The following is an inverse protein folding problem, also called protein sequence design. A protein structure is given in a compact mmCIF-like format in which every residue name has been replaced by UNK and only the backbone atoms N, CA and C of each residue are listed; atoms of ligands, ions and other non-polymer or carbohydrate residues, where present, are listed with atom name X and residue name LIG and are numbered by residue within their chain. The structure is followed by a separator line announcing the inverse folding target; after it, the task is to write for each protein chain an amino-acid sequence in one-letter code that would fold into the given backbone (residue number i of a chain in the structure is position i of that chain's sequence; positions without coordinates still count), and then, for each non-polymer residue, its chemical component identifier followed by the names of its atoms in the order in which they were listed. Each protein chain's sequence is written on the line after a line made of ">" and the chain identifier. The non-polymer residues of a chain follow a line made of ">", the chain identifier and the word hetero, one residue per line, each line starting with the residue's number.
data_IF_625038438898
#
_entry.id   IF_625038438898
#
_cell.length_a   1.000
_cell.length_b   1.000
_cell.length_c   1.000
_cell.angle_alpha   90.00
_cell.angle_beta   90.00
_cell.angle_gamma   90.00
#
_symmetry.space_group_name_H-M   'P 1'
#
loop_
_entity.id
_entity.type
_entity.pdbx_description
1 polymer ?
#
# COMPACT_ATOMS: atom_id res chain seq x y z
N UNK A 1 1.73 56.16 8.93
CA UNK A 1 3.26 55.39 9.19
C UNK A 1 2.48 54.72 10.54
N UNK A 2 1.90 53.21 9.74
CA UNK A 2 1.73 52.11 11.04
C UNK A 2 2.53 50.89 11.03
N UNK A 3 3.16 51.08 11.79
CA UNK A 3 4.14 49.19 11.80
C UNK A 3 3.95 48.04 11.32
N UNK A 4 4.31 47.51 10.37
CA UNK A 4 3.95 45.96 9.34
C UNK A 4 3.92 45.34 10.59
N UNK A 5 3.35 44.42 10.77
CA UNK A 5 3.44 43.06 11.92
C UNK A 5 4.24 41.96 11.07
N UNK A 6 5.41 41.78 11.48
CA UNK A 6 6.37 40.86 11.85
C UNK A 6 5.95 39.35 11.62
N UNK A 7 6.43 38.64 10.08
CA UNK A 7 5.79 37.60 9.89
C UNK A 7 7.10 36.47 10.74
N UNK A 8 6.39 36.05 11.72
CA UNK A 8 6.44 34.56 12.40
C UNK A 8 6.83 33.85 11.48
N UNK A 9 8.04 33.07 10.63
CA UNK A 9 8.28 32.14 10.23
C UNK A 9 8.04 30.67 10.79
N UNK A 10 6.94 30.12 11.19
CA UNK A 10 7.00 28.89 11.96
C UNK A 10 7.86 27.71 10.91
N UNK A 11 8.89 27.59 10.83
CA UNK A 11 9.56 26.22 10.33
C UNK A 11 9.20 25.78 11.68
N UNK A 12 8.85 23.81 11.16
CA UNK A 12 8.60 22.99 11.72
C UNK A 12 7.16 22.40 12.29
N UNK A 13 6.28 21.77 11.30
CA UNK A 13 5.46 21.20 11.92
C UNK A 13 6.14 19.69 12.73
N UNK A 14 5.91 20.11 13.84
CA UNK A 14 6.20 18.69 15.05
C UNK A 14 5.38 17.79 14.79
N UNK A 15 6.26 16.66 14.11
CA UNK A 15 5.11 15.18 13.93
C UNK A 15 5.07 15.08 15.49
N UNK A 16 3.45 15.24 15.81
CA UNK A 16 2.53 14.59 16.89
C UNK A 16 2.88 13.24 17.32
N UNK A 17 3.79 13.30 17.94
CA UNK A 17 3.93 11.54 18.69
C UNK A 17 2.48 11.36 19.17
N UNK A 18 2.33 10.18 18.55
CA UNK A 18 0.78 9.60 18.81
C UNK A 18 1.13 9.37 19.51
N UNK A 19 0.13 8.63 20.82
CA UNK A 19 0.09 7.93 21.72
C UNK A 19 1.00 6.19 21.70
N UNK A 20 0.25 5.57 20.73
CA UNK A 20 1.29 4.38 20.14
C UNK A 20 3.08 4.40 20.06
N UNK A 21 2.98 5.87 19.33
CA UNK A 21 4.56 6.50 19.11
C UNK A 21 5.63 6.54 20.53
N UNK A 22 4.82 6.79 21.31
CA UNK A 22 5.22 6.81 23.08
C UNK A 22 5.37 5.90 23.70
N UNK A 23 4.36 5.11 23.30
CA UNK A 23 4.25 3.71 23.94
C UNK A 23 6.11 2.58 23.46
N UNK A 24 5.73 2.54 22.29
CA UNK A 24 6.88 2.39 21.61
C UNK A 24 8.34 2.76 22.04
N UNK A 25 8.37 3.67 21.89
CA UNK A 25 9.82 4.47 22.23
C UNK A 25 9.85 3.98 23.38
N UNK A 26 8.99 4.11 24.67
CA UNK A 26 9.71 3.42 25.92
C UNK A 26 9.49 2.38 26.12
N UNK A 27 8.74 1.24 25.00
CA UNK A 27 9.22 0.25 25.42
C UNK A 27 10.80 -0.68 24.77
N UNK A 28 10.49 0.75 23.47
CA UNK A 28 12.02 0.40 23.28
C UNK A 28 13.22 1.09 24.10
N UNK A 29 13.78 1.86 25.05
CA UNK A 29 14.40 2.19 26.08
C UNK A 29 14.75 1.50 26.47
N UNK A 30 13.46 0.81 27.28
CA UNK A 30 13.17 0.10 28.45
C UNK A 30 14.13 -1.66 27.55
N UNK A 31 14.05 -2.38 26.96
CA UNK A 31 14.73 -3.28 26.02
C UNK A 31 16.15 -2.96 25.58
N UNK A 32 16.23 -1.85 25.34
CA UNK A 32 17.65 -1.15 24.94
C UNK A 32 18.33 -1.16 26.49
N UNK A 33 17.91 -0.60 27.43
CA UNK A 33 18.65 -0.68 28.80
C UNK A 33 18.60 -1.90 29.45
N UNK A 34 18.08 -3.15 29.17
CA UNK A 34 17.82 -4.46 29.78
C UNK A 34 19.10 -5.06 28.57
N UNK A 35 19.51 -4.58 27.66
CA UNK A 35 20.37 -5.15 26.77
C UNK A 35 21.85 -4.78 27.56
N UNK A 36 21.92 -3.39 27.77
CA UNK A 36 23.42 -2.71 27.81
C UNK A 36 23.28 -3.28 29.53
N UNK A 37 22.51 -3.72 30.43
CA UNK A 37 22.61 -4.29 31.56
C UNK A 37 23.00 -5.45 31.41
N UNK A 38 22.64 -6.40 30.94
CA UNK A 38 22.92 -7.84 30.20
C UNK A 38 25.02 -7.78 29.87
N UNK A 39 24.75 -6.94 28.96
CA UNK A 39 26.20 -6.69 28.69
C UNK A 39 27.20 -6.21 29.52
N UNK A 40 26.73 -5.16 30.62
CA UNK A 40 27.99 -4.60 31.23
C UNK A 40 28.19 -5.31 32.60
N UNK A 41 26.99 -6.47 32.60
CA UNK A 41 27.15 -7.69 33.31
C UNK A 41 26.99 -8.87 33.26
N UNK A 42 28.23 -8.84 32.72
CA UNK A 42 28.57 -10.55 32.20
C UNK A 42 28.08 -11.74 33.19
N UNK A 43 27.54 -12.68 33.26
CA UNK A 43 27.56 -13.83 34.11
C UNK A 43 28.57 -14.40 35.00
N UNK A 44 28.97 -13.45 35.38
CA UNK A 44 30.71 -13.78 36.80
C UNK A 44 30.38 -13.82 37.86
N UNK A 45 31.18 -14.16 38.72
CA UNK A 45 31.42 -13.83 40.42
C UNK A 45 30.85 -12.51 40.78
N UNK A 46 31.10 -11.17 39.58
CA UNK A 46 30.96 -10.07 40.31
C UNK A 46 29.67 -9.26 39.36
N UNK A 47 28.95 -10.04 39.30
CA UNK A 47 27.34 -9.63 38.71
C UNK A 47 26.71 -9.98 40.21
N UNK A 48 25.80 -8.34 40.02
CA UNK A 48 24.92 -7.95 41.18
C UNK A 48 24.27 -8.69 41.31
N UNK A 49 23.95 -9.54 42.75
CA UNK A 49 22.59 -10.58 43.19
C UNK A 49 21.29 -10.13 42.48
N UNK A 50 20.74 -8.91 41.83
CA UNK A 50 19.63 -8.38 41.59
C UNK A 50 19.46 -8.71 40.20
N UNK A 51 21.16 -8.78 39.31
CA UNK A 51 21.03 -8.51 37.85
C UNK A 51 21.28 -10.00 37.36
N UNK A 52 21.58 -11.03 38.24
CA UNK A 52 21.59 -12.47 38.38
C UNK A 52 19.36 -13.38 37.71
N UNK A 53 18.57 -12.95 38.64
CA UNK A 53 17.65 -13.24 38.15
C UNK A 53 16.82 -12.64 37.03
N UNK A 54 17.45 -11.33 36.97
CA UNK A 54 16.91 -10.97 35.60
C UNK A 54 17.50 -11.45 34.11
N UNK A 55 18.75 -11.81 34.51
CA UNK A 55 19.54 -12.54 33.33
C UNK A 55 19.15 -13.93 33.39
N UNK A 56 18.84 -14.35 34.12
CA UNK A 56 18.51 -15.64 34.00
C UNK A 56 16.94 -16.13 33.72
N UNK A 57 16.02 -14.65 33.71
CA UNK A 57 14.85 -14.97 33.11
C UNK A 57 15.15 -14.69 31.55
N UNK A 58 15.94 -13.81 31.41
CA UNK A 58 16.09 -12.87 29.98
C UNK A 58 16.60 -14.08 29.25
N UNK A 59 17.41 -14.94 29.43
CA UNK A 59 17.86 -16.14 28.84
C UNK A 59 17.01 -17.24 28.66
N UNK A 60 16.61 -17.22 29.94
CA UNK A 60 15.42 -18.55 29.86
C UNK A 60 14.28 -18.35 28.79
N UNK A 61 13.63 -16.93 29.26
CA UNK A 61 12.88 -16.34 28.31
C UNK A 61 13.16 -16.29 26.42
N UNK A 62 14.74 -16.42 26.05
CA UNK A 62 15.12 -15.78 24.69
C UNK A 62 15.25 -17.19 24.13
N UNK A 63 15.56 -18.59 25.45
CA UNK A 63 16.01 -19.68 24.72
C UNK A 63 14.45 -20.47 24.31
N UNK A 64 13.37 -20.05 25.21
CA UNK A 64 12.62 -20.85 25.03
C UNK A 64 11.39 -19.83 23.56
N UNK A 65 11.93 -18.60 23.27
CA UNK A 65 10.94 -17.87 22.41
C UNK A 65 12.06 -18.01 21.09
N UNK A 66 13.37 -17.84 21.08
CA UNK A 66 14.39 -17.96 19.90
C UNK A 66 13.55 -19.13 19.13
N UNK A 67 13.51 -20.50 19.20
CA UNK A 67 12.95 -20.93 18.16
C UNK A 67 12.21 -20.58 17.30
N UNK A 68 10.99 -19.99 17.73
CA UNK A 68 9.83 -19.58 17.53
C UNK A 68 9.87 -18.27 16.59
N UNK A 69 10.92 -17.77 17.03
CA UNK A 69 11.36 -16.38 16.20
C UNK A 69 12.20 -16.22 14.69
N UNK A 70 12.98 -17.72 15.22
CA UNK A 70 14.04 -18.08 14.05
C UNK A 70 12.83 -18.70 12.93
N UNK A 71 12.20 -19.46 13.27
CA UNK A 71 10.93 -19.85 12.12
C UNK A 71 10.30 -19.07 11.65
N UNK A 72 9.49 -18.10 12.34
CA UNK A 72 8.64 -17.11 12.14
C UNK A 72 9.40 -16.46 11.03
N UNK A 73 11.33 -16.14 11.23
CA UNK A 73 11.55 -15.40 10.37
C UNK A 73 11.92 -15.74 8.74
N UNK A 74 12.26 -16.91 9.24
CA UNK A 74 11.98 -17.64 7.85
C UNK A 74 10.81 -18.06 7.32
N UNK A 75 9.78 -17.92 7.80
CA UNK A 75 8.31 -17.98 7.14
C UNK A 75 8.15 -16.67 6.82
N UNK A 76 8.49 -15.35 7.40
CA UNK A 76 8.57 -13.98 6.42
C UNK A 76 9.93 -13.44 5.39
N UNK A 77 10.83 -14.60 5.44
CA UNK A 77 11.58 -14.35 4.82
C UNK A 77 11.08 -15.42 2.99
N UNK A 78 10.50 -16.21 3.41
CA UNK A 78 9.53 -16.86 2.05
C UNK A 78 8.75 -16.45 1.71
N UNK A 79 7.75 -15.97 2.47
CA UNK A 79 6.54 -14.99 1.65
C UNK A 79 7.12 -13.40 1.22
N UNK A 80 8.46 -13.21 1.35
CA UNK A 80 8.72 -11.92 1.15
C UNK A 80 9.42 -12.27 -0.44
N UNK A 81 9.90 -13.34 -0.48
CA UNK A 81 10.82 -13.59 -1.61
C UNK A 81 9.64 -13.75 -2.63
N UNK A 82 8.94 -14.48 -1.98
CA UNK A 82 7.63 -14.78 -3.21
C UNK A 82 6.71 -13.59 -3.75
N UNK A 83 6.92 -12.58 -2.80
CA UNK A 83 6.22 -11.52 -2.96
C UNK A 83 7.15 -10.41 -4.11
N UNK A 84 8.43 -10.86 -3.45
CA UNK A 84 9.39 -9.82 -4.69
C UNK A 84 9.39 -10.75 -6.09
N UNK A 85 8.87 -11.63 -6.00
CA UNK A 85 9.40 -12.17 -7.60
C UNK A 85 8.12 -12.78 -8.16
N UNK A 86 7.00 -12.24 -7.35
CA UNK A 86 5.29 -12.17 -7.88
C UNK A 86 5.22 -10.43 -8.77
N UNK A 87 5.67 -9.32 -7.59
CA UNK A 87 5.35 -8.19 -8.26
C UNK A 87 7.35 -7.38 -8.55
N UNK A 88 7.61 -8.02 -10.03
CA UNK A 88 9.23 -7.84 -9.91
C UNK A 88 9.29 -6.37 -10.73
N UNK A 89 8.01 -5.63 -11.27
CA UNK A 89 8.31 -4.20 -11.54
C UNK A 89 8.19 -2.97 -10.06
N UNK A 90 7.70 -3.66 -9.23
CA UNK A 90 7.34 -2.63 -7.98
C UNK A 90 7.62 -3.48 -6.77
N UNK A 91 8.89 -4.08 -6.62
CA UNK A 91 8.53 -4.79 -5.07
C UNK A 91 8.20 -4.44 -4.09
N UNK A 92 9.02 -3.12 -4.13
CA UNK A 92 9.30 -2.19 -2.76
C UNK A 92 8.14 -1.53 -2.54
N UNK A 93 7.02 -0.95 -3.23
CA UNK A 93 5.40 -0.77 -3.48
C UNK A 93 4.66 -2.01 -2.97
N UNK A 94 4.77 -3.01 -3.59
CA UNK A 94 3.84 -4.15 -3.26
C UNK A 94 4.24 -4.54 -1.66
N UNK A 95 5.75 -4.56 -1.37
CA UNK A 95 5.87 -5.11 0.05
C UNK A 95 5.49 -4.35 1.04
N UNK A 96 4.99 -2.67 0.71
CA UNK A 96 4.54 -1.65 1.98
C UNK A 96 2.69 -1.27 1.77
N UNK A 97 2.39 -2.32 0.88
CA UNK A 97 0.84 -2.67 0.86
C UNK A 97 0.38 -3.24 1.96
N UNK A 98 -0.94 -3.05 2.68
CA UNK A 98 -1.75 -3.86 4.13
C UNK A 98 -1.60 -5.27 3.77
N UNK A 99 -1.89 -5.85 2.92
CA UNK A 99 -2.28 -6.93 2.21
C UNK A 99 -0.64 -7.96 1.58
N UNK A 100 0.44 -7.21 1.52
CA UNK A 100 2.03 -7.98 1.72
C UNK A 100 1.80 -8.54 3.07
N UNK A 101 1.76 -7.18 4.15
CA UNK A 101 2.00 -7.78 5.10
C UNK A 101 1.08 -8.58 6.41
N UNK A 102 -0.01 -8.98 5.85
CA UNK A 102 -1.30 -9.69 6.20
C UNK A 102 -0.54 -11.02 5.69
N UNK A 103 0.26 -10.95 4.53
CA UNK A 103 0.50 -12.27 3.84
C UNK A 103 1.67 -13.07 4.11
N UNK A 104 2.35 -12.03 4.81
CA UNK A 104 3.74 -12.35 5.44
C UNK A 104 3.04 -12.85 7.23
N UNK A 105 2.29 -12.07 7.22
CA UNK A 105 1.81 -12.59 8.98
C UNK A 105 1.57 -13.68 8.98
N UNK A 106 0.45 -14.13 8.20
CA UNK A 106 0.02 -15.69 7.66
C UNK A 106 1.09 -16.58 7.60
N UNK A 107 1.78 -16.28 6.75
CA UNK A 107 3.61 -17.29 6.53
C UNK A 107 4.02 -17.50 7.88
N UNK A 108 4.25 -16.34 8.41
CA UNK A 108 4.70 -16.47 10.18
C UNK A 108 4.30 -17.34 11.07
N UNK A 109 2.82 -17.08 11.27
CA UNK A 109 1.72 -17.94 12.07
C UNK A 109 2.19 -19.28 11.77
N UNK A 110 1.86 -19.41 10.31
CA UNK A 110 1.34 -20.89 9.67
C UNK A 110 3.03 -21.72 9.75
N UNK A 111 4.66 -20.90 10.14
CA UNK A 111 5.89 -21.46 9.97
C UNK A 111 5.95 -21.85 11.82
N UNK A 112 5.07 -20.94 12.75
CA UNK A 112 5.16 -21.56 13.98
C UNK A 112 4.41 -22.20 14.44
N UNK A 113 3.18 -22.80 13.75
CA UNK A 113 2.44 -23.84 13.86
C UNK A 113 2.85 -24.75 13.70
N UNK A 114 3.55 -25.03 12.79
CA UNK A 114 4.24 -26.21 11.87
C UNK A 114 5.37 -26.41 12.95
N UNK A 115 6.22 -25.53 13.93
CA UNK A 115 7.06 -25.82 14.49
C UNK A 115 6.76 -26.38 16.14
N UNK A 116 4.95 -25.87 16.09
CA UNK A 116 4.34 -26.25 17.40
C UNK A 116 4.46 -27.70 17.28
N UNK A 117 3.32 -28.05 15.72
CA UNK A 117 3.40 -29.25 15.53
C UNK A 117 4.30 -30.88 15.72
N UNK A 118 5.62 -29.68 15.14
CA UNK A 118 6.67 -30.95 15.37
C UNK A 118 7.43 -31.13 16.65
N UNK A 119 7.20 -30.43 17.44
CA UNK A 119 7.61 -29.82 18.89
C UNK A 119 6.91 -31.02 19.56
N UNK A 120 5.65 -31.40 19.18
CA UNK A 120 4.40 -32.08 19.58
C UNK A 120 5.05 -33.84 19.20
N UNK A 121 4.93 -33.88 18.09
CA UNK A 121 4.93 -35.02 17.20
C UNK A 121 6.26 -35.63 17.30
N UNK A 122 7.56 -35.01 17.32
CA UNK A 122 8.73 -35.62 17.20
C UNK A 122 9.76 -35.11 18.59
N UNK A 123 9.37 -35.43 19.70
CA UNK A 123 10.07 -35.02 20.68
C UNK A 123 11.39 -35.48 20.66
N UNK A 124 11.65 -36.98 20.20
CA UNK A 124 13.04 -37.75 20.26
C UNK A 124 13.81 -36.43 19.18
N UNK A 125 13.67 -35.97 18.40
CA UNK A 125 14.48 -35.15 17.85
C UNK A 125 15.28 -33.79 18.24
N UNK A 126 16.63 -33.93 17.60
CA UNK A 126 17.15 -32.56 17.81
C UNK A 126 16.64 -31.13 17.72
N UNK A 127 16.52 -29.96 18.40
CA UNK A 127 16.06 -28.59 18.32
C UNK A 127 16.06 -28.06 17.12
N UNK A 128 17.71 -28.53 17.04
CA UNK A 128 17.98 -27.54 15.56
C UNK A 128 17.81 -27.88 14.57
N UNK A 129 17.14 -29.47 14.26
CA UNK A 129 16.86 -30.19 13.50
C UNK A 129 15.53 -29.56 13.07
N UNK A 130 14.69 -29.92 14.51
CA UNK A 130 13.34 -29.41 14.31
C UNK A 130 12.90 -28.00 13.20
N UNK A 131 13.94 -27.13 14.07
CA UNK A 131 13.79 -25.35 13.24
C UNK A 131 14.07 -25.81 11.69
N UNK A 132 15.13 -26.44 11.34
CA UNK A 132 15.71 -26.53 9.92
C UNK A 132 14.59 -27.40 8.81
N UNK A 133 14.53 -28.29 9.74
CA UNK A 133 12.79 -29.08 8.84
C UNK A 133 11.77 -28.47 8.97
N UNK A 134 11.24 -27.83 10.11
CA UNK A 134 10.28 -26.80 9.31
C UNK A 134 10.43 -25.65 9.09
N UNK A 135 11.61 -25.21 8.65
CA UNK A 135 12.25 -24.08 7.75
C UNK A 135 12.25 -24.17 6.29
N UNK A 136 12.81 -25.70 6.11
CA UNK A 136 12.52 -26.24 3.89
C UNK A 136 10.78 -26.70 3.85
N UNK A 137 10.41 -27.66 4.69
CA UNK A 137 9.67 -28.78 4.94
C UNK A 137 8.04 -27.66 4.80
N UNK A 138 8.18 -26.57 5.83
CA UNK A 138 6.74 -26.23 5.85
C UNK A 138 5.61 -25.52 4.78
N UNK A 139 6.63 -25.03 3.92
CA UNK A 139 6.34 -24.74 2.55
C UNK A 139 5.79 -25.65 1.54
N UNK A 140 6.53 -26.72 2.01
CA UNK A 140 6.25 -28.49 0.88
C UNK A 140 4.60 -28.69 1.94
N UNK A 141 4.67 -28.68 2.89
CA UNK A 141 3.43 -29.16 3.76
C UNK A 141 2.39 -28.20 3.48
N UNK A 142 2.24 -27.00 3.78
CA UNK A 142 1.51 -26.22 3.38
C UNK A 142 0.63 -26.34 2.20
N UNK A 143 1.62 -26.54 0.73
CA UNK A 143 1.17 -27.33 -0.31
C UNK A 143 0.07 -28.36 -0.24
N UNK A 144 0.46 -29.07 0.62
CA UNK A 144 -0.06 -30.56 0.81
C UNK A 144 -1.21 -30.66 0.82
N UNK A 145 -2.34 -31.78 -0.17
CA UNK A 145 -3.96 -31.97 0.39
C UNK A 145 -3.81 -33.25 1.38
N UNK A 146 -4.41 -32.71 2.28
CA UNK A 146 -4.58 -33.71 3.39
C UNK A 146 -5.76 -34.62 3.38
N UNK A 147 -6.19 -35.76 3.09
CA UNK A 147 -6.86 -36.85 3.22
C UNK A 147 -7.83 -36.84 4.35
N UNK A 148 -8.70 -36.77 5.12
CA UNK A 148 -8.78 -37.16 6.27
C UNK A 148 -9.57 -38.48 6.32
N UNK A 149 -10.73 -38.78 5.85
CA UNK A 149 -11.21 -39.64 5.66
C UNK A 149 -11.24 -39.95 4.44
N UNK A 150 -10.88 -41.50 3.94
CA UNK A 150 -10.93 -42.13 2.56
C UNK A 150 -12.12 -43.58 3.12
N UNK A 151 -13.33 -43.30 2.43
CA UNK A 151 -14.50 -44.55 2.93
C UNK A 151 -13.87 -45.55 1.47
N UNK A 152 -13.39 -47.32 2.59
CA UNK A 152 -13.06 -47.86 2.25
C UNK A 152 -14.42 -48.44 1.67
N UNK A 153 -14.48 -48.99 0.47
CA UNK A 153 -14.79 -49.43 -0.95
C UNK A 153 -15.64 -48.43 -1.67
N UNK A 154 -15.55 -47.78 -1.81
CA UNK A 154 -16.08 -46.65 -3.25
C UNK A 154 -14.79 -46.14 -4.12
N UNK A 155 -14.74 -46.36 -5.18
CA UNK A 155 -13.48 -46.29 -6.43
C UNK A 155 -13.91 -45.04 -6.79
N UNK A 156 -14.68 -43.87 -6.04
CA UNK A 156 -15.08 -42.88 -6.72
C UNK A 156 -14.54 -41.41 -5.84
N UNK A 157 -13.88 -40.95 -6.31
CA UNK A 157 -13.29 -39.67 -5.73
C UNK A 157 -14.62 -39.06 -5.17
N UNK A 158 -16.06 -38.97 -4.92
CA UNK A 158 -16.81 -38.50 -4.14
C UNK A 158 -17.18 -38.90 -2.88
N UNK A 159 -16.10 -39.93 -2.24
CA UNK A 159 -16.49 -40.53 -0.40
C UNK A 159 -15.03 -39.69 0.28
N UNK A 160 -14.63 -39.26 -0.56
CA UNK A 160 -12.72 -38.51 0.45
C UNK A 160 -13.83 -37.19 1.09
N UNK A 161 -13.49 -37.00 2.37
CA UNK A 161 -13.47 -35.76 3.35
C UNK A 161 -12.09 -35.40 3.47
N UNK A 162 -10.98 -34.16 2.09
CA UNK A 162 -9.92 -33.78 2.05
C UNK A 162 -10.21 -32.45 2.77
N UNK A 163 -9.36 -31.69 3.23
CA UNK A 163 -8.95 -30.53 3.59
C UNK A 163 -7.61 -30.14 2.55
N UNK A 164 -8.37 -29.96 1.47
CA UNK A 164 -7.14 -29.09 0.87
C UNK A 164 -6.19 -27.47 1.47
N UNK A 165 -5.37 -27.68 2.42
CA UNK A 165 -4.58 -26.60 2.81
C UNK A 165 -4.03 -25.29 1.57
N UNK A 166 -3.24 -26.56 0.36
CA UNK A 166 -2.86 -25.84 -0.29
C UNK A 166 -4.19 -24.75 -1.48
N UNK A 167 -5.28 -25.34 -1.76
CA UNK A 167 -6.11 -25.02 -2.29
C UNK A 167 -6.26 -23.63 -1.37
N UNK A 168 -6.91 -23.96 -0.23
CA UNK A 168 -7.07 -22.98 0.81
C UNK A 168 -6.11 -21.56 0.71
N UNK A 169 -4.99 -22.49 0.83
CA UNK A 169 -3.34 -21.17 0.86
C UNK A 169 -3.61 -20.41 -0.30
N UNK A 170 -3.54 -20.87 -1.33
CA UNK A 170 -3.77 -20.77 -2.96
C UNK A 170 -4.59 -19.67 -3.00
N UNK A 171 -5.90 -19.66 -2.94
CA UNK A 171 -7.27 -18.86 -2.81
C UNK A 171 -6.75 -17.36 -2.00
N UNK A 172 -6.47 -17.77 -1.09
CA UNK A 172 -6.09 -16.38 0.02
C UNK A 172 -4.86 -15.93 -0.68
N UNK A 173 -3.74 -16.72 -0.91
CA UNK A 173 -2.57 -15.97 -1.81
C UNK A 173 -3.46 -15.14 -3.17
N UNK A 174 -3.81 -15.74 -3.83
CA UNK A 174 -4.32 -14.82 -5.22
C UNK A 174 -5.32 -13.72 -4.88
N UNK A 175 -6.51 -14.01 -3.67
CA UNK A 175 -6.79 -12.51 -3.19
C UNK A 175 -5.88 -11.84 -2.93
N UNK A 176 -5.13 -11.96 -1.88
CA UNK A 176 -3.74 -11.21 -1.36
C UNK A 176 -3.27 -10.38 -2.72
N UNK A 177 -2.61 -11.15 -3.58
CA UNK A 177 -1.95 -10.67 -5.06
C UNK A 177 -2.92 -9.68 -5.39
N UNK A 178 -4.22 -9.89 -5.99
CA UNK A 178 -5.07 -9.14 -6.70
C UNK A 178 -5.67 -8.05 -5.84
N UNK A 179 -5.66 -8.14 -4.39
CA UNK A 179 -5.77 -6.51 -3.76
C UNK A 179 -4.68 -5.69 -3.44
N UNK A 180 -3.02 -5.78 -3.65
CA UNK A 180 -1.46 -5.80 -4.04
C UNK A 180 -1.89 -5.35 -5.43
N UNK A 181 -2.00 -5.39 -6.40
CA UNK A 181 -2.62 -5.06 -7.64
C UNK A 181 -3.49 -4.08 -7.68
N UNK A 182 -4.67 -3.79 -7.50
CA UNK A 182 -5.28 -2.78 -7.21
C UNK A 182 -5.01 -1.82 -6.70
N UNK A 183 -4.46 -1.83 -5.36
CA UNK A 183 -3.62 -0.98 -4.93
C UNK A 183 -2.78 -0.23 -5.02
N UNK A 184 -1.30 -0.98 -6.44
CA UNK A 184 -0.45 -0.43 -6.98
C UNK A 184 -1.02 0.10 -8.37
N UNK A 185 -2.54 -0.04 -8.81
CA UNK A 185 -3.26 0.63 -10.05
C UNK A 185 -4.12 1.56 -9.58
N UNK A 186 -4.29 1.75 -8.37
CA UNK A 186 -5.08 3.32 -7.67
C UNK A 186 -3.73 4.29 -7.42
N UNK A 187 -2.42 3.59 -7.22
CA UNK A 187 -1.38 4.73 -6.64
C UNK A 187 -0.83 5.23 -8.31
N UNK A 188 -0.91 4.35 -9.36
CA UNK A 188 -0.01 4.28 -10.83
C UNK A 188 -1.53 5.47 -10.91
N UNK A 189 -2.70 5.43 -11.37
CA UNK A 189 -4.21 6.69 -11.51
C UNK A 189 -3.36 7.17 -11.05
N UNK A 190 -3.35 8.26 -9.78
CA UNK A 190 -2.94 8.91 -9.30
C UNK A 190 -1.66 9.36 -9.54
N UNK A 191 -0.58 9.08 -9.54
CA UNK A 191 0.74 9.50 -10.00
C UNK A 191 0.67 9.91 -11.05
N UNK A 192 0.15 9.15 -12.13
CA UNK A 192 -0.26 10.40 -13.69
C UNK A 192 -1.43 11.28 -13.61
N UNK A 193 -2.61 10.70 -12.93
CA UNK A 193 -2.93 12.38 -12.86
C UNK A 193 -2.51 13.58 -12.19
N UNK A 194 -1.33 13.22 -11.11
CA UNK A 194 -0.42 14.11 -10.78
C UNK A 194 0.33 14.78 -11.83
N UNK A 195 1.14 13.63 -12.16
CA UNK A 195 2.16 13.93 -13.51
C UNK A 195 1.40 15.23 -14.61
N UNK A 196 0.28 14.92 -15.05
CA UNK A 196 -0.83 15.56 -15.97
C UNK A 196 -0.83 16.98 -15.49
N UNK A 197 -1.33 17.05 -14.23
CA UNK A 197 -1.74 18.62 -13.33
C UNK A 197 -0.46 19.43 -13.23
N UNK A 198 0.50 18.71 -13.31
CA UNK A 198 1.77 19.82 -12.55
C UNK A 198 2.45 19.85 -14.04
N UNK A 199 2.28 18.85 -15.08
CA UNK A 199 3.36 19.41 -16.37
C UNK A 199 2.59 19.00 -17.18
N UNK A 200 1.92 20.08 -17.93
CA UNK A 200 0.79 19.83 -18.65
C UNK A 200 1.37 20.25 -20.06
N UNK A 201 2.29 20.81 -20.40
CA UNK A 201 3.02 20.76 -21.42
C UNK A 201 3.14 19.49 -22.10
N UNK A 202 2.92 18.97 -23.37
CA UNK A 202 3.50 18.03 -23.83
C UNK A 202 5.04 17.63 -24.46
N UNK A 203 5.59 18.97 -24.43
CA UNK A 203 6.89 18.84 -24.67
C UNK A 203 7.40 18.71 -23.62
N UNK A 204 6.93 19.03 -22.50
CA UNK A 204 7.92 18.95 -21.07
C UNK A 204 7.55 17.22 -20.79
N UNK A 205 6.53 16.71 -20.84
CA UNK A 205 6.40 15.59 -20.31
C UNK A 205 7.18 14.73 -21.65
N UNK A 206 7.38 15.03 -23.27
CA UNK A 206 7.89 13.96 -23.71
C UNK A 206 9.85 14.06 -23.46
N UNK A 207 9.89 15.60 -23.15
CA UNK A 207 11.23 15.73 -22.61
C UNK A 207 11.96 14.71 -21.01
N UNK A 208 10.49 14.93 -20.53
CA UNK A 208 11.33 14.05 -19.19
C UNK A 208 10.87 12.58 -19.36
N UNK A 209 9.70 12.04 -20.35
CA UNK A 209 10.06 10.57 -20.75
C UNK A 209 11.20 10.50 -21.87
N UNK A 210 11.81 11.34 -22.83
CA UNK A 210 12.83 10.99 -23.09
C UNK A 210 14.16 10.38 -22.40
N UNK A 211 14.48 11.58 -21.16
CA UNK A 211 15.27 11.60 -20.58
C UNK A 211 14.90 10.14 -19.28
N UNK A 212 13.78 10.00 -19.02
CA UNK A 212 13.93 8.58 -17.99
C UNK A 212 14.25 7.56 -18.92
N UNK A 213 14.11 7.23 -20.27
CA UNK A 213 14.10 6.20 -20.85
C UNK A 213 16.07 6.20 -21.03
N UNK A 214 16.42 7.60 -21.79
CA UNK A 214 17.98 7.24 -21.72
C UNK A 214 18.60 7.14 -20.16
N UNK A 215 18.16 7.74 -19.27
CA UNK A 215 18.85 7.89 -17.49
C UNK A 215 18.90 6.26 -17.07
N UNK A 216 17.66 5.57 -18.11
CA UNK A 216 18.17 3.86 -17.43
C UNK A 216 18.66 2.79 -17.49
N UNK A 217 19.94 2.95 -16.79
CA UNK A 217 21.06 2.00 -16.90
C UNK A 217 20.78 0.67 -17.06
N UNK A 218 19.33 0.23 -16.92
CA UNK A 218 19.37 -1.23 -16.84
C UNK A 218 19.02 -1.51 -18.45
N UNK A 219 18.21 -0.64 -19.25
CA UNK A 219 17.28 -0.89 -19.92
C UNK A 219 19.18 -1.78 -21.06
N UNK A 220 19.08 -2.80 -22.39
CA UNK A 220 19.72 -2.70 -23.17
C UNK A 220 19.73 -2.00 -24.44
N UNK A 221 20.43 -1.32 -25.52
CA UNK A 221 20.36 -0.28 -26.46
C UNK A 221 19.35 -0.74 -27.26
N UNK A 222 19.02 -2.17 -27.58
CA UNK A 222 17.95 -2.13 -28.56
C UNK A 222 16.73 -1.68 -27.87
N UNK A 223 16.68 -2.10 -26.55
CA UNK A 223 15.43 -2.03 -25.47
C UNK A 223 14.66 -0.18 -25.29
N UNK A 224 15.95 -0.08 -25.46
CA UNK A 224 16.11 2.09 -25.35
C UNK A 224 15.50 2.42 -26.76
N UNK A 225 15.87 2.00 -27.23
CA UNK A 225 15.71 2.29 -29.09
C UNK A 225 14.33 2.28 -29.44
N UNK A 226 13.86 0.90 -28.66
CA UNK A 226 12.60 0.45 -28.85
C UNK A 226 11.67 1.35 -28.16
N UNK A 227 11.95 1.97 -27.15
CA UNK A 227 10.88 2.69 -26.33
C UNK A 227 10.76 3.96 -27.02
N UNK A 228 11.81 4.53 -27.05
CA UNK A 228 11.96 5.58 -27.91
C UNK A 228 11.23 5.80 -29.05
N UNK A 229 11.44 5.24 -30.09
CA UNK A 229 10.49 4.68 -31.34
C UNK A 229 9.13 4.91 -30.62
N UNK A 230 8.34 4.05 -29.45
CA UNK A 230 6.97 4.05 -29.48
C UNK A 230 6.72 5.31 -28.72
N UNK A 231 8.14 6.33 -27.76
CA UNK A 231 7.39 7.52 -27.81
C UNK A 231 7.11 8.72 -28.91
N UNK A 232 7.79 8.25 -29.90
CA UNK A 232 7.77 9.42 -30.56
C UNK A 232 6.74 8.76 -31.41
N UNK A 233 6.25 7.93 -31.84
CA UNK A 233 4.82 7.44 -32.43
C UNK A 233 3.78 7.90 -31.51
N UNK A 234 3.91 8.61 -30.31
CA UNK A 234 2.68 9.18 -29.79
C UNK A 234 2.85 11.12 -29.93
N UNK A 235 3.97 11.27 -30.83
CA UNK A 235 3.77 12.58 -30.89
C UNK A 235 3.46 13.12 -32.43
N UNK A 236 2.78 11.52 -33.08
CA UNK A 236 1.43 12.07 -34.30
C UNK A 236 0.61 13.05 -34.52
N UNK A 237 0.73 13.99 -34.88
CA UNK A 237 -0.36 14.86 -35.25
C UNK A 237 -1.71 14.14 -34.97
N UNK A 238 -1.78 13.03 -35.88
CA UNK A 238 -3.30 12.37 -35.62
C UNK A 238 -4.05 11.60 -34.61
N UNK A 239 -2.81 11.59 -33.35
CA UNK A 239 -3.37 11.07 -31.91
C UNK A 239 -3.80 12.32 -31.04
N UNK A 240 -5.15 11.61 -30.32
CA UNK A 240 -5.74 12.99 -29.61
C UNK A 240 -4.37 13.36 -28.51
N UNK A 241 -4.74 14.91 -28.24
CA UNK A 241 -3.53 15.62 -27.56
C UNK A 241 -3.84 14.58 -26.24
N UNK A 242 -4.80 14.41 -25.43
CA UNK A 242 -4.99 14.09 -24.47
C UNK A 242 -4.35 12.64 -24.53
N UNK A 243 -4.88 11.73 -24.73
CA UNK A 243 -3.94 10.36 -25.08
C UNK A 243 -2.72 10.27 -25.07
N UNK A 244 -1.78 11.36 -26.10
CA UNK A 244 -0.25 11.27 -26.23
C UNK A 244 0.13 11.69 -25.25
N UNK A 245 -0.75 12.69 -24.07
CA UNK A 245 -0.02 13.28 -22.55
C UNK A 245 0.28 12.30 -21.72
N UNK A 246 -0.84 11.63 -21.43
CA UNK A 246 -1.51 10.54 -20.67
C UNK A 246 -0.50 9.38 -21.10
N UNK A 247 -0.31 9.08 -22.22
CA UNK A 247 0.56 7.69 -22.68
C UNK A 247 2.00 8.34 -22.26
N UNK A 248 2.10 9.63 -22.58
CA UNK A 248 3.63 10.07 -22.02
C UNK A 248 3.97 9.99 -20.09
N UNK A 249 2.85 10.74 -19.69
CA UNK A 249 2.92 10.18 -18.29
C UNK A 249 2.74 8.92 -17.67
N UNK A 250 2.38 8.39 -18.71
CA UNK A 250 2.61 6.52 -18.28
C UNK A 250 3.98 5.96 -18.43
N UNK A 251 4.23 6.56 -19.53
CA UNK A 251 6.10 6.07 -19.50
C UNK A 251 6.90 6.85 -19.16
N UNK A 252 6.88 7.63 -18.09
CA UNK A 252 7.74 8.32 -17.36
C UNK A 252 7.05 7.20 -16.10
N UNK A 253 6.14 7.12 -15.95
CA UNK A 253 6.08 5.73 -14.78
C UNK A 253 6.29 4.74 -14.73
N UNK A 254 6.10 3.89 -15.65
CA UNK A 254 6.72 2.69 -16.29
C UNK A 254 8.37 2.78 -16.06
N UNK A 255 9.06 3.73 -16.75
CA UNK A 255 10.59 3.54 -16.54
C UNK A 255 11.48 4.43 -15.93
N UNK A 256 10.81 5.30 -15.26
CA UNK A 256 11.43 5.86 -13.79
C UNK A 256 10.95 5.14 -12.35
N UNK A 257 9.37 4.50 -12.25
CA UNK A 257 9.26 4.16 -11.32
C UNK A 257 8.14 5.29 -10.36
N UNK A 258 7.49 4.88 -9.63
CA UNK A 258 7.17 5.77 -8.17
C UNK A 258 8.22 6.88 -7.58
N UNK A 259 9.25 6.33 -7.33
CA UNK A 259 9.90 7.11 -6.54
C UNK A 259 10.19 8.01 -7.59
N UNK A 260 10.94 7.95 -8.75
CA UNK A 260 10.65 9.29 -9.47
C UNK A 260 9.92 10.46 -9.91
N UNK A 261 8.92 9.51 -10.43
CA UNK A 261 7.58 10.65 -10.07
C UNK A 261 7.37 11.50 -8.93
N UNK A 262 7.64 10.97 -7.73
CA UNK A 262 7.70 11.77 -6.65
C UNK A 262 8.38 12.93 -6.48
N UNK A 263 9.52 12.51 -6.53
CA UNK A 263 10.83 13.38 -7.15
C UNK A 263 10.69 14.46 -8.05
N UNK A 264 10.06 14.19 -9.23
CA UNK A 264 9.46 15.11 -10.13
C UNK A 264 8.46 15.89 -9.69
N UNK A 265 7.37 15.68 -9.04
CA UNK A 265 6.73 16.12 -8.31
C UNK A 265 7.14 17.13 -7.47
N UNK A 266 7.80 16.57 -6.67
CA UNK A 266 8.24 17.58 -5.41
C UNK A 266 9.34 18.62 -6.03
N UNK A 267 10.42 18.33 -6.94
CA UNK A 267 10.56 19.43 -8.07
C UNK A 267 10.02 20.75 -8.63
N UNK A 268 8.71 20.17 -9.16
CA UNK A 268 7.68 20.83 -9.57
C UNK A 268 7.22 21.77 -8.65
N UNK A 269 6.53 21.05 -7.18
CA UNK A 269 6.37 21.60 -5.98
C UNK A 269 6.85 22.79 -5.40
N UNK A 270 8.27 22.57 -5.43
CA UNK A 270 9.56 23.71 -5.06
C UNK A 270 9.75 24.52 -5.94
N UNK A 271 9.57 24.49 -7.48
CA UNK A 271 9.85 25.70 -8.31
C UNK A 271 8.65 26.61 -8.14
N UNK A 272 7.45 26.16 -7.46
CA UNK A 272 6.30 27.42 -7.54
C UNK A 272 6.57 28.24 -6.70
N UNK A 273 6.28 29.38 -7.17
CA UNK A 273 6.31 30.59 -6.51
C UNK A 273 4.92 30.27 -5.25
N UNK A 274 5.04 31.13 -4.12
CA UNK A 274 3.22 31.12 -3.39
C UNK A 274 2.36 31.29 -3.81
N UNK A 275 2.07 32.01 -4.72
CA UNK A 275 0.85 32.54 -5.82
C UNK A 275 0.75 31.50 -6.94
N UNK A 276 1.84 30.53 -7.33
CA UNK A 276 1.73 29.48 -8.31
C UNK A 276 1.29 27.99 -7.64
N UNK A 277 1.52 28.37 -6.13
CA UNK A 277 0.87 27.20 -5.30
C UNK A 277 -0.16 27.50 -4.74
N UNK A 278 -0.20 28.69 -4.73
CA UNK A 278 -1.88 29.32 -4.35
C UNK A 278 -2.64 29.12 -5.67
N UNK A 279 -2.21 29.30 -6.51
CA UNK A 279 -3.08 28.58 -7.82
C UNK A 279 -2.83 26.75 -7.76
N UNK A 280 -1.60 26.29 -7.88
CA UNK A 280 -2.22 24.86 -7.72
C UNK A 280 -2.92 24.16 -6.93
N UNK A 281 -4.16 25.09 -6.39
CA UNK A 281 -5.00 24.75 -6.10
C UNK A 281 -5.66 22.92 -6.45
N UNK A 282 -6.00 21.79 -5.58
CA UNK A 282 -6.71 20.56 -6.20
C UNK A 282 -7.34 20.94 -7.18
N UNK A 283 -7.41 20.74 -8.45
CA UNK A 283 -7.82 21.12 -9.84
C UNK A 283 -9.33 21.51 -9.50
N UNK A 284 -9.93 22.58 -9.95
CA UNK A 284 -11.15 23.20 -9.35
C UNK A 284 -12.34 21.99 -9.09
N UNK A 285 -12.28 20.78 -9.85
CA UNK A 285 -12.87 19.53 -9.58
C UNK A 285 -12.42 18.95 -8.30
N UNK A 286 -11.16 18.21 -8.09
CA UNK A 286 -10.88 17.35 -7.34
C UNK A 286 -10.93 18.81 -5.66
N UNK A 287 -10.65 19.96 -5.71
CA UNK A 287 -11.45 20.55 -4.19
C UNK A 287 -12.76 19.93 -4.70
N UNK A 288 -13.31 20.56 -5.02
CA UNK A 288 -14.80 20.36 -4.91
C UNK A 288 -15.49 19.09 -5.03
N UNK A 289 -14.79 17.97 -5.24
CA UNK A 289 -15.00 16.52 -4.83
C UNK A 289 -14.60 15.94 -3.57
N UNK A 290 -13.31 17.21 -2.93
CA UNK A 290 -13.23 16.81 -1.84
C UNK A 290 -14.08 17.62 -1.12
N UNK A 291 -14.96 19.03 -1.00
CA UNK A 291 -15.83 19.21 -0.22
C UNK A 291 -17.19 18.76 -0.27
N UNK A 292 -18.04 18.03 -1.88
CA UNK A 292 -18.70 17.24 -2.10
C UNK A 292 -18.29 16.11 -1.06
N UNK A 293 -17.49 15.52 -0.94
CA UNK A 293 -17.30 14.12 0.55
C UNK A 293 -17.39 14.42 1.82
N UNK A 294 -16.68 15.74 1.76
CA UNK A 294 -16.75 15.84 3.39
C UNK A 294 -17.47 16.59 4.09
N UNK A 295 -18.45 17.31 3.43
CA UNK A 295 -19.34 18.48 3.83
C UNK A 295 -20.85 18.15 3.58
N UNK A 296 -21.03 16.74 2.60
CA UNK A 296 -22.31 16.55 2.30
C UNK A 296 -22.76 15.22 2.69
N UNK A 297 -23.61 15.04 2.96
CA UNK A 297 -24.32 13.19 3.43
C UNK A 297 -24.53 12.73 1.91
N UNK A 298 -24.84 11.64 2.08
CA UNK A 298 -25.16 10.87 0.72
C UNK A 298 -26.51 11.42 0.42
N UNK A 299 -27.38 11.30 0.95
CA UNK A 299 -28.59 12.17 0.83
C UNK A 299 -28.50 13.73 0.45
N UNK A 300 -27.80 14.87 1.28
CA UNK A 300 -27.75 15.65 0.78
C UNK A 300 -27.08 15.46 -1.10
N UNK A 301 -26.56 14.84 -1.02
CA UNK A 301 -25.60 14.67 -2.67
C UNK A 301 -27.07 14.51 -3.43
N UNK A 302 -27.47 13.55 -3.34
CA UNK A 302 -28.96 12.97 -4.46
C UNK A 302 -30.02 14.41 -4.02
N UNK A 303 -29.97 15.02 -2.91
CA UNK A 303 -30.93 16.35 -3.23
C UNK A 303 -29.96 17.28 -4.20
N UNK A 304 -28.78 17.41 -3.70
CA UNK A 304 -28.15 18.58 -4.92
C UNK A 304 -28.25 17.89 -6.58
N UNK A 305 -27.95 16.41 -6.11
CA UNK A 305 -27.88 16.37 -8.02
C UNK A 305 -29.80 16.71 -8.60
N UNK A 306 -30.44 16.38 -7.75
CA UNK A 306 -32.17 16.73 -8.07
C UNK A 306 -32.24 17.92 -8.27
N UNK A 307 -31.63 19.03 -8.12
CA UNK A 307 -31.39 20.94 -7.92
C UNK A 307 -30.97 21.09 -8.90
N UNK A 308 -29.17 20.44 -9.65
CA UNK A 308 -28.72 20.73 -10.61
C UNK A 308 -28.75 20.23 -12.21
N UNK A 309 -29.69 18.78 -11.79
CA UNK A 309 -29.21 17.99 -12.86
C UNK A 309 -30.46 18.29 -14.00
N UNK A 310 -30.71 18.65 -15.20
CA UNK A 310 -32.09 18.30 -15.48
C UNK A 310 -32.20 17.14 -16.21
N UNK A 311 -31.24 16.19 -16.54
CA UNK A 311 -31.38 14.72 -17.35
C UNK A 311 -31.71 13.82 -15.83
N UNK A 312 -33.19 13.76 -16.20
CA UNK A 312 -33.60 12.37 -15.07
C UNK A 312 -32.34 10.95 -15.07
N UNK A 313 -31.76 10.74 -15.91
CA UNK A 313 -31.15 9.65 -16.00
C UNK A 313 -29.67 9.93 -14.86
N UNK A 314 -28.98 11.01 -15.10
CA UNK A 314 -28.19 11.64 -14.13
C UNK A 314 -29.00 11.07 -12.66
N UNK A 315 -29.94 11.86 -12.30
CA UNK A 315 -30.80 11.75 -10.92
C UNK A 315 -30.60 10.05 -10.53
N UNK A 316 -31.36 9.69 -11.37
CA UNK A 316 -31.72 7.96 -11.13
C UNK A 316 -30.27 7.21 -10.88
N UNK A 317 -29.36 7.80 -11.70
CA UNK A 317 -28.07 7.10 -11.40
C UNK A 317 -27.24 7.10 -9.91
N UNK A 318 -27.37 8.59 -9.21
CA UNK A 318 -27.21 9.29 -8.58
C UNK A 318 -28.15 8.52 -7.25
N UNK A 319 -29.45 8.36 -7.55
CA UNK A 319 -30.13 7.94 -6.31
C UNK A 319 -29.86 6.82 -6.20
N UNK A 320 -29.87 5.21 -7.18
CA UNK A 320 -29.21 4.48 -7.16
C UNK A 320 -28.01 3.98 -6.56
N UNK A 321 -27.14 4.81 -6.78
CA UNK A 321 -25.46 5.04 -6.22
C UNK A 321 -25.44 5.15 -4.41
N UNK A 322 -26.55 5.70 -4.53
CA UNK A 322 -26.75 6.20 -2.83
C UNK A 322 -27.29 5.00 -2.11
N UNK A 323 -28.17 4.19 -2.73
CA UNK A 323 -28.55 2.71 -2.19
C UNK A 323 -27.66 2.41 -0.82
N UNK A 324 -28.10 2.32 0.28
CA UNK A 324 -27.05 1.54 1.41
C UNK A 324 -26.63 0.06 0.97
N UNK A 325 -25.87 -0.43 1.01
CA UNK A 325 -24.95 -1.42 0.17
C UNK A 325 -23.83 -1.94 1.38
N UNK A 326 -24.13 -2.86 1.92
CA UNK A 326 -23.40 -3.19 3.31
C UNK A 326 -21.76 -3.72 2.80
N UNK A 327 -21.65 -4.02 1.67
CA UNK A 327 -20.36 -4.31 0.85
C UNK A 327 -19.21 -3.11 0.72
N UNK A 328 -20.06 -1.80 0.47
CA UNK A 328 -19.20 -0.52 0.07
C UNK A 328 -19.24 0.56 1.60
N UNK A 329 -17.98 1.15 1.48
CA UNK A 329 -17.83 1.95 2.60
C UNK A 329 -18.41 3.35 1.95
N UNK A 330 -19.32 3.86 3.10
CA UNK A 330 -20.00 5.11 2.87
C UNK A 330 -18.68 6.09 1.93
N UNK A 331 -17.71 6.00 2.83
CA UNK A 331 -16.40 6.97 1.66
C UNK A 331 -16.61 7.35 0.70
N UNK A 332 -15.96 5.90 0.75
CA UNK A 332 -15.94 5.39 -1.22
C UNK A 332 -17.41 5.64 -1.97
N UNK A 333 -18.24 5.00 -1.50
CA UNK A 333 -19.78 5.49 -1.73
C UNK A 333 -19.98 7.17 -2.55
N UNK A 334 -19.42 8.08 -1.57
CA UNK A 334 -19.72 9.35 -1.83
C UNK A 334 -18.39 9.55 -2.62
N UNK A 335 -17.38 9.61 -2.35
CA UNK A 335 -16.27 9.80 -3.50
C UNK A 335 -17.04 9.34 -5.34
N UNK A 336 -17.51 7.97 -5.05
CA UNK A 336 -17.71 7.72 -6.70
C UNK A 336 -19.47 8.13 -7.34
N UNK A 337 -19.58 9.33 -6.05
CA UNK A 337 -21.32 10.21 -6.72
C UNK A 337 -20.75 11.53 -6.51
N UNK A 338 -19.60 11.40 -5.98
CA UNK A 338 -18.83 13.11 -6.40
C UNK A 338 -18.26 13.43 -7.44
N UNK A 339 -17.24 12.37 -7.77
CA UNK A 339 -16.84 12.61 -9.09
C UNK A 339 -17.81 12.01 -10.46
N UNK A 340 -18.74 11.99 -9.68
CA UNK A 340 -19.93 11.30 -11.25
C UNK A 340 -20.39 12.90 -11.08
N UNK A 341 -20.81 13.31 -10.47
CA UNK A 341 -21.74 14.72 -10.26
C UNK A 341 -20.93 15.83 -10.97
N UNK A 342 -19.40 15.60 -10.64
CA UNK A 342 -18.63 16.63 -11.15
C UNK A 342 -18.53 16.50 -12.79
N UNK A 343 -18.51 15.57 -13.44
CA UNK A 343 -18.43 14.95 -14.99
C UNK A 343 -19.26 14.91 -15.47
N UNK A 344 -20.81 15.07 -15.26
CA UNK A 344 -22.10 15.04 -15.68
C UNK A 344 -22.92 16.45 -15.41
N UNK A 345 -22.70 17.39 -14.39
CA UNK A 345 -22.75 18.35 -13.93
C UNK A 345 -21.74 19.68 -14.05
N UNK A 346 -21.28 19.40 -14.38
CA UNK A 346 -19.93 20.48 -14.52
C UNK A 346 -19.17 21.19 -13.24
N UNK A 347 -18.41 22.08 -13.16
CA UNK A 347 -17.49 22.53 -12.15
C UNK A 347 -18.42 23.59 -11.72
N UNK A 348 -18.70 24.70 -12.93
CA UNK A 348 -19.36 25.82 -12.34
C UNK A 348 -21.01 25.80 -11.63
N UNK A 349 -22.15 25.01 -12.37
CA UNK A 349 -22.92 24.70 -11.65
C UNK A 349 -22.92 24.30 -10.16
N UNK A 350 -22.03 23.12 -9.96
CA UNK A 350 -21.85 22.92 -8.77
C UNK A 350 -21.27 23.84 -7.27
N UNK A 351 -19.74 24.76 -7.92
CA UNK A 351 -19.49 25.75 -7.58
C UNK A 351 -20.51 26.53 -7.21
N UNK A 352 -20.83 27.47 -7.77
CA UNK A 352 -22.30 28.18 -8.06
C UNK A 352 -23.76 27.91 -6.41
N UNK A 353 -23.62 26.37 -6.63
CA UNK A 353 -24.52 25.73 -5.41
C UNK A 353 -23.84 25.76 -4.16
N UNK A 354 -23.12 25.43 -4.23
CA UNK A 354 -21.88 25.42 -2.74
C UNK A 354 -21.87 26.93 -2.17
N UNK A 355 -21.56 27.97 -3.26
CA UNK A 355 -21.68 29.25 -2.34
C UNK A 355 -22.96 30.32 -2.06
N UNK A 356 -24.15 29.25 -2.56
CA UNK A 356 -25.18 29.63 -2.30
C UNK A 356 -25.81 29.08 -1.33
N UNK A 357 -25.57 28.14 -0.85
CA UNK A 357 -25.41 27.18 0.56
C UNK A 357 -25.13 28.06 1.86
N UNK A 358 -23.89 28.78 1.74
CA UNK A 358 -23.03 29.62 2.69
C UNK A 358 -22.51 28.85 3.51
N UNK A 359 -22.24 27.81 3.62
CA UNK A 359 -21.27 26.27 4.05
C UNK A 359 -19.85 26.88 3.69
N UNK A 360 -19.10 27.69 4.59
CA UNK A 360 -17.74 28.13 5.19
C UNK A 360 -16.80 27.17 5.55
#
# INVERSE_FOLDING_TARGET
>A
MAPSPSEEMTFGRRTKFTRGMKTAAFLLVLFLLTIATIIVFPITETTPAWVEPLQTNVYGLTARFAPYVLVGLLGATVAMAELVSTFQTYPREALRTRWSWILIAVNVVAAIIALIVVRVTMTEMNPSLQILSVGVGFQAIIRTRFVLAKRIGDDGQEGEVALNLGWLYDQFQNLARTQIDLELMNKRRTAVTRLLDYYPSMAELYDIAWYTITSRATLTREQEEQRKADLEKLLDPKAPENFARSSMALAILENGGQAYVELLLTQAMQNLSPEAMAALKPTSGDKLIWQLVNQYSVAELVALTQKLSPSEKVVEYVTNAAKPDPTVNTANQKATIAHFMVQQIGLEPLQKALSEQGRK
#
